data_IF_601940681461
#
_entry.id   IF_601940681461
#
_cell.length_a   1.000
_cell.length_b   1.000
_cell.length_c   1.000
_cell.angle_alpha   90.00
_cell.angle_beta   90.00
_cell.angle_gamma   90.00
#
_symmetry.space_group_name_H-M   'P 1'
#
loop_
_entity.id
_entity.type
_entity.pdbx_description
1 polymer ?
#
# COMPACT_ATOMS: atom_id res chain seq x y z
N UNK A 1 -34.13 31.42 14.65
CA UNK A 1 -33.34 32.31 13.78
C UNK A 1 -31.97 31.43 13.41
N UNK A 2 -31.70 30.13 13.20
CA UNK A 2 -30.95 29.30 12.27
C UNK A 2 -31.55 28.88 11.10
N UNK A 3 -32.96 29.01 11.17
CA UNK A 3 -33.26 28.09 9.58
C UNK A 3 -33.46 29.63 8.67
N UNK A 4 -33.40 30.69 8.66
CA UNK A 4 -33.02 31.24 7.92
C UNK A 4 -31.58 31.64 7.17
N UNK A 5 -30.83 31.42 8.32
CA UNK A 5 -29.19 31.23 7.57
C UNK A 5 -28.87 30.25 6.80
N UNK A 6 -29.52 29.23 7.06
CA UNK A 6 -29.63 27.81 6.34
C UNK A 6 -30.22 28.12 4.85
N UNK A 7 -31.29 28.37 5.06
CA UNK A 7 -32.28 28.76 3.72
C UNK A 7 -31.47 29.54 2.59
N UNK A 8 -30.48 30.55 3.24
CA UNK A 8 -29.69 31.52 2.27
C UNK A 8 -28.77 30.75 1.69
N UNK A 9 -28.21 30.33 2.45
CA UNK A 9 -26.86 29.60 2.10
C UNK A 9 -27.24 28.09 0.50
N UNK A 10 -28.74 27.56 1.06
CA UNK A 10 -29.00 26.50 0.13
C UNK A 10 -29.69 27.31 -1.18
N UNK A 11 -30.09 28.17 -1.42
CA UNK A 11 -30.58 29.38 -2.59
C UNK A 11 -29.54 29.84 -3.55
N UNK A 12 -28.35 30.24 -2.91
CA UNK A 12 -27.10 30.60 -3.43
C UNK A 12 -26.35 29.39 -3.93
N UNK A 13 -26.91 28.02 -3.61
CA UNK A 13 -26.45 26.93 -4.45
C UNK A 13 -26.44 26.43 -5.64
N UNK A 14 -27.72 26.75 -5.42
CA UNK A 14 -28.65 26.06 -6.62
C UNK A 14 -29.30 26.60 -7.74
N UNK A 15 -28.62 27.92 -7.69
CA UNK A 15 -29.25 28.85 -9.06
C UNK A 15 -28.07 28.70 -10.40
N UNK A 16 -27.02 28.20 -10.30
CA UNK A 16 -26.13 27.18 -11.26
C UNK A 16 -26.19 26.23 -11.88
N UNK A 17 -27.62 25.25 -11.66
CA UNK A 17 -27.55 23.93 -12.13
C UNK A 17 -28.86 23.91 -13.02
N UNK A 18 -28.71 24.90 -14.10
CA UNK A 18 -29.48 24.32 -15.47
C UNK A 18 -28.91 25.15 -16.84
N UNK A 19 -28.16 24.83 -17.53
CA UNK A 19 -28.88 24.60 -19.01
C UNK A 19 -28.31 22.87 -19.50
N UNK A 20 -29.06 22.43 -19.96
CA UNK A 20 -28.87 20.74 -20.90
C UNK A 20 -28.05 19.74 -20.99
N UNK A 21 -27.99 18.89 -20.62
CA UNK A 21 -28.81 17.21 -21.52
C UNK A 21 -28.29 17.63 -22.69
N UNK A 22 -27.53 16.59 -22.45
CA UNK A 22 -27.51 15.21 -23.61
C UNK A 22 -26.67 13.93 -23.80
N UNK A 23 -26.74 12.73 -23.81
CA UNK A 23 -25.96 11.74 -24.30
C UNK A 23 -24.82 11.04 -23.48
N UNK A 24 -24.45 9.93 -23.25
CA UNK A 24 -24.23 9.17 -23.00
C UNK A 24 -22.99 8.96 -21.35
N UNK A 25 -22.70 7.51 -20.91
CA UNK A 25 -22.61 8.30 -19.83
C UNK A 25 -20.92 8.05 -19.75
N UNK A 26 -20.52 8.99 -19.50
CA UNK A 26 -18.62 9.54 -19.67
C UNK A 26 -18.48 10.16 -18.86
N UNK A 27 -17.68 9.62 -17.81
CA UNK A 27 -16.78 10.20 -17.26
C UNK A 27 -16.50 11.71 -16.54
N UNK A 28 -16.06 11.93 -15.24
CA UNK A 28 -15.36 13.17 -14.18
C UNK A 28 -16.57 14.37 -13.67
N UNK A 29 -16.43 14.11 -12.84
CA UNK A 29 -15.56 15.12 -11.93
C UNK A 29 -15.61 15.21 -10.24
N UNK A 30 -15.58 14.42 -9.30
CA UNK A 30 -15.59 14.08 -8.08
C UNK A 30 -13.80 14.75 -7.59
N UNK A 31 -13.52 15.72 -8.22
CA UNK A 31 -11.80 16.07 -7.99
C UNK A 31 -10.92 16.10 -6.90
N UNK A 32 -10.73 14.75 -6.41
CA UNK A 32 -9.39 14.92 -5.78
C UNK A 32 -9.13 16.41 -5.23
N UNK A 33 -9.61 16.08 -4.17
CA UNK A 33 -8.66 17.14 -2.99
C UNK A 33 -7.79 16.06 -2.07
N UNK A 34 -6.82 15.39 -2.33
CA UNK A 34 -6.02 14.63 -1.77
C UNK A 34 -5.53 15.90 -0.68
N UNK A 35 -5.83 15.50 0.51
CA UNK A 35 -5.62 15.89 1.45
C UNK A 35 -3.95 15.87 1.32
N UNK A 36 -3.78 17.35 2.09
CA UNK A 36 -1.98 17.32 2.06
C UNK A 36 -1.13 16.66 2.72
N UNK A 37 -2.01 16.55 4.32
CA UNK A 37 -1.43 15.01 4.92
C UNK A 37 -1.20 13.97 4.16
N UNK A 38 -1.95 13.33 3.19
CA UNK A 38 -2.01 12.17 2.65
C UNK A 38 -0.95 12.21 1.86
N UNK A 39 -0.66 12.81 1.34
CA UNK A 39 0.73 12.73 -0.17
C UNK A 39 1.75 12.71 1.15
N UNK A 40 2.05 13.60 2.38
CA UNK A 40 3.02 13.18 3.31
C UNK A 40 2.86 11.74 3.64
N UNK A 41 2.22 11.03 3.96
CA UNK A 41 1.85 9.81 4.18
C UNK A 41 2.27 9.09 3.32
N UNK A 42 1.74 9.36 2.19
CA UNK A 42 2.42 8.15 0.78
C UNK A 42 3.72 8.17 0.82
N UNK A 43 4.03 9.58 0.73
CA UNK A 43 5.68 9.85 0.25
C UNK A 43 6.29 8.55 1.16
N UNK A 44 6.14 9.23 2.39
CA UNK A 44 6.80 8.64 3.79
C UNK A 44 6.27 6.90 4.05
N UNK A 45 5.67 6.40 3.43
CA UNK A 45 5.13 4.84 3.42
C UNK A 45 5.74 4.76 2.45
N UNK A 46 6.12 5.44 1.31
CA UNK A 46 6.86 4.50 -0.11
C UNK A 46 8.30 4.80 0.15
N UNK A 47 9.04 5.30 0.95
CA UNK A 47 10.12 5.87 1.25
C UNK A 47 10.50 4.48 2.43
N UNK A 48 9.41 4.04 3.49
CA UNK A 48 9.73 2.84 4.03
C UNK A 48 9.84 1.12 3.51
N UNK A 49 8.97 1.48 2.58
CA UNK A 49 9.02 -0.17 1.85
C UNK A 49 10.15 -0.65 1.35
N UNK A 50 11.42 0.57 0.93
CA UNK A 50 12.45 0.35 0.65
C UNK A 50 12.48 -0.04 -0.97
N UNK A 51 13.76 0.40 -1.88
CA UNK A 51 13.31 0.04 -3.07
C UNK A 51 13.41 -1.43 -3.05
N UNK A 52 13.16 -2.20 -4.43
CA UNK A 52 13.57 -3.19 -4.91
C UNK A 52 15.31 -3.92 -5.18
N UNK A 53 15.80 -2.28 -5.35
CA UNK A 53 17.32 -3.03 -5.39
C UNK A 53 18.36 -2.59 -4.12
N UNK A 54 17.96 -2.50 -3.18
CA UNK A 54 18.21 -2.09 -1.88
C UNK A 54 19.03 -3.28 -1.09
N UNK A 55 20.05 -3.51 -0.81
CA UNK A 55 20.65 -4.67 -0.23
C UNK A 55 19.40 -5.34 0.76
N UNK A 56 19.54 -6.90 0.70
CA UNK A 56 19.45 -7.61 1.89
C UNK A 56 20.62 -7.82 3.08
N UNK A 57 19.76 -7.66 4.47
CA UNK A 57 20.53 -7.99 5.48
C UNK A 57 20.88 -9.78 5.57
N UNK A 58 22.20 -10.34 6.32
CA UNK A 58 21.47 -11.48 6.64
C UNK A 58 20.85 -11.94 7.08
N UNK A 59 19.49 -11.30 7.98
CA UNK A 59 18.79 -12.17 8.36
C UNK A 59 17.52 -12.08 7.51
N UNK A 60 17.20 -11.48 6.61
CA UNK A 60 16.34 -10.87 5.46
C UNK A 60 16.94 -12.26 4.32
N UNK A 61 18.07 -12.18 3.82
CA UNK A 61 18.52 -13.67 3.20
C UNK A 61 17.90 -14.64 3.66
N UNK A 62 18.35 -15.05 4.94
CA UNK A 62 17.96 -16.43 5.69
C UNK A 62 16.65 -16.59 5.83
N UNK A 63 15.50 -15.67 6.20
CA UNK A 63 14.54 -15.30 5.99
C UNK A 63 14.02 -15.87 4.05
N UNK A 64 14.57 -15.41 3.09
CA UNK A 64 14.25 -16.09 1.56
C UNK A 64 14.00 -17.19 1.64
N UNK A 65 14.99 -17.81 2.45
CA UNK A 65 15.68 -19.07 2.24
C UNK A 65 14.65 -20.17 2.47
N UNK A 66 14.76 -19.32 3.88
CA UNK A 66 13.42 -20.32 5.15
C UNK A 66 12.31 -20.39 4.71
N UNK A 67 11.65 -19.20 3.72
CA UNK A 67 10.01 -19.27 3.42
C UNK A 67 10.07 -20.03 2.28
N UNK A 68 10.94 -19.84 1.00
CA UNK A 68 10.56 -20.55 0.00
C UNK A 68 10.32 -22.26 0.32
N UNK A 69 11.30 -22.96 1.64
CA UNK A 69 10.81 -24.24 1.62
C UNK A 69 9.54 -24.65 1.82
N UNK A 70 8.71 -23.87 2.50
CA UNK A 70 7.41 -24.20 3.02
C UNK A 70 6.12 -23.10 2.85
N UNK A 71 6.85 -21.79 2.78
CA UNK A 71 6.03 -20.77 2.47
C UNK A 71 5.50 -20.13 3.68
N UNK A 72 5.74 -21.01 4.88
CA UNK A 72 5.31 -20.43 6.41
C UNK A 72 5.88 -19.75 6.92
N UNK A 73 5.10 -18.36 6.96
CA UNK A 73 5.69 -16.87 7.30
C UNK A 73 6.81 -17.04 8.49
N UNK A 74 5.66 -17.56 9.83
CA UNK A 74 6.21 -17.16 11.00
C UNK A 74 7.52 -18.32 11.65
N UNK A 75 6.97 -19.28 11.23
CA UNK A 75 8.16 -20.59 10.61
C UNK A 75 9.83 -19.88 10.05
N UNK A 76 9.29 -19.24 9.10
CA UNK A 76 10.52 -19.50 8.41
C UNK A 76 10.56 -17.40 9.22
N UNK A 77 10.37 -16.59 9.79
CA UNK A 77 10.97 -15.61 10.46
C UNK A 77 11.59 -16.16 11.86
N UNK A 78 10.84 -17.01 12.34
CA UNK A 78 11.89 -17.97 13.69
C UNK A 78 12.92 -18.50 13.00
N UNK A 79 13.19 -19.05 12.09
CA UNK A 79 14.39 -19.96 11.72
C UNK A 79 15.49 -19.00 11.05
N UNK A 80 14.65 -17.60 10.45
CA UNK A 80 15.75 -16.82 10.27
C UNK A 80 16.39 -15.59 11.59
N UNK A 81 15.95 -16.47 12.71
CA UNK A 81 16.21 -15.55 13.98
C UNK A 81 15.46 -14.79 14.22
N UNK A 82 14.49 -14.50 14.20
CA UNK A 82 13.47 -13.33 14.88
C UNK A 82 12.79 -14.12 15.77
N UNK A 83 12.33 -13.13 16.64
CA UNK A 83 11.76 -13.55 18.00
C UNK A 83 10.83 -14.26 18.05
N UNK A 84 10.57 -15.37 18.56
CA UNK A 84 9.40 -16.25 18.39
C UNK A 84 7.95 -15.52 18.72
N UNK A 85 7.68 -14.73 19.38
CA UNK A 85 6.86 -13.39 20.33
C UNK A 85 6.67 -12.42 19.20
N UNK A 86 7.26 -11.81 18.11
CA UNK A 86 7.20 -11.31 17.18
C UNK A 86 7.18 -11.61 15.59
N UNK A 87 7.40 -12.95 15.51
CA UNK A 87 7.94 -13.97 14.18
C UNK A 87 6.85 -14.08 12.75
N UNK A 88 5.43 -13.42 13.24
CA UNK A 88 4.31 -13.34 12.53
C UNK A 88 4.36 -11.89 12.01
N UNK A 89 4.75 -11.04 13.27
CA UNK A 89 4.23 -9.27 12.80
C UNK A 89 5.84 -9.44 12.04
N UNK A 90 6.64 -9.56 12.26
CA UNK A 90 8.07 -9.23 11.58
C UNK A 90 7.91 -10.11 10.21
N UNK A 91 7.69 -11.26 10.12
CA UNK A 91 7.03 -11.88 8.46
C UNK A 91 6.38 -11.01 7.74
N UNK A 92 5.52 -11.21 7.98
CA UNK A 92 4.31 -9.76 7.60
C UNK A 92 4.97 -8.68 6.82
N UNK A 93 5.39 -8.18 7.79
CA UNK A 93 6.38 -6.78 7.23
C UNK A 93 7.40 -6.87 6.19
N UNK A 94 8.33 -8.16 6.50
CA UNK A 94 8.68 -8.82 5.23
C UNK A 94 8.71 -8.97 4.19
N UNK A 95 7.73 -9.57 4.18
CA UNK A 95 7.02 -10.00 2.82
C UNK A 95 5.96 -9.04 2.59
N UNK A 96 6.18 -7.58 2.85
CA UNK A 96 5.17 -6.50 2.30
C UNK A 96 6.55 -5.46 1.63
N UNK A 97 7.88 -5.62 2.30
CA UNK A 97 9.19 -4.97 1.69
C UNK A 97 9.09 -5.32 0.04
N UNK A 98 9.83 -4.24 -1.09
CA UNK A 98 9.69 -4.88 -2.31
C UNK A 98 10.82 -5.06 -2.65
N UNK A 99 12.20 -5.05 -2.13
CA UNK A 99 13.18 -6.21 -1.81
C UNK A 99 12.78 -7.80 -1.82
N UNK A 100 12.35 -7.90 -0.63
CA UNK A 100 11.87 -9.14 -0.47
C UNK A 100 11.72 -9.90 -1.36
N UNK A 101 10.02 -9.43 -1.43
CA UNK A 101 9.49 -10.14 -2.63
C UNK A 101 10.60 -10.09 -4.03
N UNK A 102 10.84 -8.86 -4.70
CA UNK A 102 12.08 -9.18 -5.48
C UNK A 102 13.52 -10.50 -5.47
N UNK A 103 13.93 -10.58 -4.21
CA UNK A 103 14.94 -11.79 -3.65
C UNK A 103 13.83 -13.25 -3.66
N UNK A 104 12.75 -13.21 -3.43
CA UNK A 104 12.07 -14.65 -3.56
C UNK A 104 11.52 -14.88 -5.24
N UNK A 105 11.48 -14.01 -6.07
CA UNK A 105 11.01 -14.04 -7.11
C UNK A 105 12.62 -14.08 -8.08
N UNK A 106 13.21 -13.95 -7.76
CA UNK A 106 14.74 -14.35 -8.44
C UNK A 106 15.10 -15.33 -7.76
N UNK A 107 14.96 -15.81 -6.50
CA UNK A 107 15.27 -17.64 -6.50
C UNK A 107 14.24 -18.54 -6.73
N UNK A 108 12.52 -17.82 -6.76
CA UNK A 108 11.97 -19.02 -7.51
C UNK A 108 12.47 -19.21 -9.09
N UNK A 109 12.52 -18.21 -9.57
CA UNK A 109 13.15 -18.31 -10.92
C UNK A 109 14.35 -18.94 -11.22
N UNK A 110 15.46 -19.16 -10.33
CA UNK A 110 16.56 -19.77 -10.27
C UNK A 110 16.36 -20.81 -9.85
N UNK A 111 15.69 -21.51 -9.02
CA UNK A 111 15.40 -22.91 -8.73
C UNK A 111 14.31 -23.80 -9.81
N UNK A 112 13.53 -22.97 -11.06
CA UNK A 112 12.93 -23.29 -12.08
C UNK A 112 13.67 -23.62 -13.46
N UNK A 113 14.96 -22.95 -13.28
CA UNK A 113 15.97 -23.20 -14.38
C UNK A 113 17.03 -23.95 -14.26
N UNK A 114 16.88 -24.66 -13.39
CA UNK A 114 18.14 -25.38 -13.06
C UNK A 114 17.17 -27.25 -13.16
#
# INVERSE_FOLDING_TARGET
MLEKIWRKLLKSFNNNKQEKNNSSISQSDSENKEFPEDIFFKNKWEKLKGRKSDPLNERQKKFVVEYLKDHHVEKAAIRAGYSKRTANANGTILLSLAKINNAIKKERNRSINK
#
